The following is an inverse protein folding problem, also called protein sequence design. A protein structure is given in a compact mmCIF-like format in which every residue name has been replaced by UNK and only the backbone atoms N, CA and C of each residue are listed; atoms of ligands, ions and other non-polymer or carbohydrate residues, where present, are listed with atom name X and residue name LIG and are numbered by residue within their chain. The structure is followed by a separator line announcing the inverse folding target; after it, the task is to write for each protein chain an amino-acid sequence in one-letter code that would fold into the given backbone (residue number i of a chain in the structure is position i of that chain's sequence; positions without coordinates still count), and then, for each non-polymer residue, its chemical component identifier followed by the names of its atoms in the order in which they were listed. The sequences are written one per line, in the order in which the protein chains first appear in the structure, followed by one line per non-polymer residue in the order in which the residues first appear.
data_IF_372245860872
#
_entry.id   IF_372245860872
#
_cell.length_a   1.000
_cell.length_b   1.000
_cell.length_c   1.000
_cell.angle_alpha   90.00
_cell.angle_beta   90.00
_cell.angle_gamma   90.00
#
_symmetry.space_group_name_H-M   'P 1'
#
loop_
_entity.id
_entity.type
_entity.pdbx_description
1 polymer ?
#
# COMPACT_ATOMS: atom_id res chain seq x y z
N UNK A 1 9.57 -4.19 -0.32
CA UNK A 1 8.34 -4.00 -1.78
C UNK A 1 7.41 -3.10 -1.45
N UNK A 2 6.37 -3.35 -0.82
CA UNK A 2 5.16 -1.82 -0.95
C UNK A 2 5.87 -1.10 -0.43
N UNK A 3 7.12 -0.94 0.39
CA UNK A 3 7.74 0.66 0.37
C UNK A 3 8.49 1.11 -1.07
N UNK A 4 8.52 0.71 -1.94
CA UNK A 4 9.17 1.21 -2.95
C UNK A 4 8.04 1.57 -4.15
N UNK A 5 7.01 0.32 -4.13
CA UNK A 5 5.69 1.26 -4.81
C UNK A 5 5.42 1.99 -4.37
N UNK A 6 5.28 2.24 -3.14
CA UNK A 6 4.82 3.86 -2.47
C UNK A 6 5.61 4.51 -3.26
N UNK A 7 6.88 4.67 -3.19
CA UNK A 7 7.74 5.70 -3.66
C UNK A 7 7.42 6.10 -5.20
N UNK A 8 7.46 5.37 -6.02
CA UNK A 8 6.71 5.18 -7.32
C UNK A 8 5.56 5.54 -7.77
N UNK A 9 4.55 5.55 -7.07
CA UNK A 9 3.19 5.74 -6.77
C UNK A 9 3.33 7.64 -6.31
N UNK A 10 4.72 7.86 -5.95
CA UNK A 10 4.46 9.43 -5.52
C UNK A 10 5.00 10.10 -6.59
N UNK A 11 5.84 9.76 -7.87
CA UNK A 11 6.30 9.91 -8.76
C UNK A 11 5.22 10.24 -9.95
N UNK A 12 4.17 8.92 -9.52
CA UNK A 12 3.14 9.62 -10.08
C UNK A 12 2.45 10.77 -10.33
N UNK A 13 2.45 11.62 -9.12
CA UNK A 13 2.46 13.09 -9.09
C UNK A 13 2.22 14.08 -10.58
N UNK A 14 3.15 13.37 -11.20
CA UNK A 14 4.18 13.82 -12.85
C UNK A 14 2.52 13.88 -13.40
N UNK A 15 1.56 13.00 -13.28
CA UNK A 15 0.17 13.22 -13.79
C UNK A 15 -0.84 14.25 -13.44
N UNK A 16 -0.34 15.19 -12.80
CA UNK A 16 -1.36 16.43 -12.69
C UNK A 16 -1.47 17.22 -13.67
N UNK A 17 -2.59 17.84 -13.65
CA UNK A 17 -2.36 19.28 -14.57
C UNK A 17 -1.05 20.38 -14.95
N UNK A 18 -0.29 20.52 -13.47
CA UNK A 18 0.58 21.33 -13.72
C UNK A 18 1.67 20.91 -14.62
N UNK A 19 2.20 19.65 -14.27
CA UNK A 19 3.27 18.62 -14.34
C UNK A 19 3.53 18.75 -15.97
N UNK A 20 2.18 17.32 -15.95
CA UNK A 20 1.70 16.60 -17.38
C UNK A 20 2.45 16.03 -18.16
N UNK A 21 3.62 15.23 -17.33
CA UNK A 21 4.87 14.50 -17.30
C UNK A 21 4.15 12.98 -17.93
N UNK A 22 3.43 12.57 -17.13
CA UNK A 22 3.05 11.28 -17.66
C UNK A 22 1.23 11.41 -17.78
N UNK A 23 0.92 10.36 -18.73
CA UNK A 23 -1.02 10.05 -18.77
C UNK A 23 -1.42 8.44 -18.58
N UNK A 24 -1.74 8.32 -17.24
CA UNK A 24 -2.50 7.60 -16.82
C UNK A 24 -3.47 7.34 -17.66
N UNK A 25 -3.67 5.57 -17.86
CA UNK A 25 -4.58 5.16 -18.97
C UNK A 25 -5.96 4.84 -17.79
N UNK A 26 -7.26 4.98 -19.06
CA UNK A 26 -8.24 4.64 -18.16
C UNK A 26 -8.54 3.74 -16.84
N UNK A 27 -7.96 2.44 -17.45
CA UNK A 27 -8.26 1.63 -16.80
C UNK A 27 -7.90 2.04 -15.46
N UNK A 28 -6.79 2.19 -15.15
CA UNK A 28 -6.09 2.66 -13.76
C UNK A 28 -6.66 4.03 -13.27
N UNK A 29 -6.97 5.12 -13.69
CA UNK A 29 -7.72 6.31 -13.19
C UNK A 29 -9.11 6.12 -13.25
N UNK A 30 -9.64 6.87 -12.15
CA UNK A 30 -10.76 7.72 -11.81
C UNK A 30 -10.83 8.78 -13.12
N UNK A 31 -12.26 9.01 -13.78
CA UNK A 31 -12.07 10.53 -14.39
C UNK A 31 -13.71 10.87 -13.97
N UNK A 32 -14.12 12.40 -14.27
CA UNK A 32 -15.31 13.13 -13.83
C UNK A 32 -15.88 13.25 -15.39
N UNK A 33 -17.21 12.85 -15.04
CA UNK A 33 -18.01 12.86 -16.11
C UNK A 33 -18.23 14.24 -16.67
N UNK A 34 -17.99 15.40 -16.04
CA UNK A 34 -18.04 16.72 -16.32
C UNK A 34 -16.71 17.28 -17.14
N UNK A 35 -16.04 16.45 -16.37
CA UNK A 35 -13.90 17.13 -16.75
C UNK A 35 -13.31 16.03 -17.47
N UNK A 36 -13.78 15.82 -18.87
CA UNK A 36 -13.66 14.54 -19.86
C UNK A 36 -11.58 14.27 -20.16
N UNK A 37 -11.25 15.36 -19.26
CA UNK A 37 -9.45 15.52 -19.44
C UNK A 37 -9.37 15.35 -18.09
N UNK A 38 -9.74 15.37 -16.74
CA UNK A 38 -9.39 15.02 -15.43
C UNK A 38 -9.19 13.45 -14.91
N UNK A 39 -8.25 13.19 -14.12
CA UNK A 39 -8.13 11.99 -14.34
C UNK A 39 -7.06 11.65 -12.71
N UNK A 40 -7.64 10.95 -12.22
CA UNK A 40 -7.41 10.76 -11.04
C UNK A 40 -6.48 9.65 -10.90
N UNK A 41 -5.25 9.81 -10.00
CA UNK A 41 -4.31 8.80 -9.81
C UNK A 41 -4.56 7.60 -9.04
N UNK A 42 -5.90 7.48 -8.81
CA UNK A 42 -6.66 6.97 -7.19
C UNK A 42 -6.11 5.43 -7.28
N UNK A 43 -5.47 5.00 -8.15
CA UNK A 43 -4.47 3.75 -8.09
C UNK A 43 -3.64 3.76 -7.21
N UNK A 44 -2.25 4.64 -7.42
CA UNK A 44 -1.01 5.35 -6.95
C UNK A 44 -1.65 5.86 -5.36
N UNK A 45 -2.49 6.42 -5.12
CA UNK A 45 -3.09 7.25 -3.92
C UNK A 45 -3.40 5.71 -3.06
N UNK A 46 -3.81 4.51 -3.32
CA UNK A 46 -3.93 3.54 -2.70
C UNK A 46 -3.14 2.62 -1.88
N UNK A 47 -2.13 2.67 -3.15
CA UNK A 47 -0.67 2.14 -3.16
C UNK A 47 0.27 2.45 -2.21
N UNK A 48 -0.05 3.56 -1.96
CA UNK A 48 0.98 4.80 -1.65
C UNK A 48 0.34 4.80 0.16
N UNK A 49 -0.97 4.18 0.57
CA UNK A 49 -1.79 4.27 1.85
C UNK A 49 -0.87 2.35 1.91
N UNK A 50 -1.36 1.62 1.52
CA UNK A 50 -0.99 0.06 1.69
C UNK A 50 0.88 0.55 2.15
N UNK A 51 1.34 1.05 1.61
CA UNK A 51 2.54 0.80 2.58
C UNK A 51 2.72 1.10 4.02
N UNK A 52 1.86 2.23 4.48
CA UNK A 52 1.86 2.36 5.77
C UNK A 52 0.97 1.11 6.71
N UNK A 53 0.25 0.61 5.73
CA UNK A 53 -0.27 -0.72 6.61
C UNK A 53 0.63 -1.96 6.84
N UNK A 54 1.18 -2.01 5.74
CA UNK A 54 2.43 -3.25 5.92
C UNK A 54 3.44 -2.36 6.96
N UNK A 55 3.85 -1.36 7.03
CA UNK A 55 4.40 -1.04 8.64
C UNK A 55 4.01 -1.07 10.00
N UNK A 56 2.70 -1.03 9.88
CA UNK A 56 1.86 -1.26 10.97
C UNK A 56 1.36 -2.26 11.09
N UNK A 57 1.39 -3.21 10.24
CA UNK A 57 1.78 -5.00 10.57
C UNK A 57 3.28 -5.42 11.30
N UNK A 58 3.84 -5.26 10.79
CA UNK A 58 5.25 -5.08 10.91
C UNK A 58 5.39 -4.82 13.06
N UNK A 59 5.45 -3.45 12.73
CA UNK A 59 5.36 -3.06 14.12
C UNK A 59 4.53 -4.06 15.18
N UNK A 60 3.37 -4.18 14.94
CA UNK A 60 2.52 -5.33 15.75
C UNK A 60 3.12 -6.40 15.72
N UNK A 61 3.56 -6.92 14.92
CA UNK A 61 4.64 -8.18 14.87
C UNK A 61 5.88 -8.03 16.26
N UNK A 62 6.52 -6.90 15.69
CA UNK A 62 7.54 -6.74 16.23
C UNK A 62 6.98 -6.53 17.90
N UNK A 63 6.56 -5.92 18.12
CA UNK A 63 6.11 -5.67 19.66
C UNK A 63 5.33 -7.06 20.20
N UNK A 64 4.75 -7.54 19.43
CA UNK A 64 4.30 -9.55 20.28
C UNK A 64 5.35 -9.97 20.09
N UNK A 65 5.96 -10.11 19.42
CA UNK A 65 7.20 -11.23 19.80
C UNK A 65 8.75 -10.69 20.64
N UNK A 66 8.36 -9.32 21.31
CA UNK A 66 9.54 -8.74 21.75
C UNK A 66 9.38 -9.41 23.18
N UNK A 67 10.52 -9.87 23.74
CA UNK A 67 10.58 -10.20 24.94
C UNK A 67 9.91 -11.60 25.49
N UNK A 68 9.48 -12.26 24.85
CA UNK A 68 8.70 -13.78 24.90
C UNK A 68 9.85 -14.68 25.88
N UNK A 69 9.34 -15.41 27.03
CA UNK A 69 10.18 -16.36 27.13
C UNK A 69 10.08 -17.56 26.60
N UNK A 70 10.99 -18.47 26.07
CA UNK A 70 11.20 -19.74 25.88
C UNK A 70 10.46 -20.47 26.46
N UNK A 71 9.16 -21.44 25.77
CA UNK A 71 9.40 -21.63 24.17
C UNK A 71 8.03 -21.31 24.06
N UNK A 72 6.87 -22.08 23.49
CA UNK A 72 5.56 -21.65 22.89
C UNK A 72 4.55 -21.12 24.06
N UNK A 73 4.23 -19.92 23.20
CA UNK A 73 3.30 -18.87 23.96
C UNK A 73 2.23 -18.69 23.47
N UNK A 74 1.28 -18.69 24.45
CA UNK A 74 0.03 -18.73 23.74
C UNK A 74 -0.41 -17.08 22.78
N UNK A 75 0.62 -15.98 23.26
CA UNK A 75 0.48 -14.89 22.69
C UNK A 75 1.10 -15.18 20.92
N UNK A 76 1.52 -15.91 20.18
CA UNK A 76 2.27 -16.39 19.15
C UNK A 76 0.80 -16.86 18.46
N UNK A 77 -0.22 -16.84 19.04
CA UNK A 77 -1.30 -17.34 17.99
C UNK A 77 -1.94 -15.96 17.23
N UNK A 78 -1.46 -14.69 17.56
CA UNK A 78 -1.84 -13.52 16.66
C UNK A 78 -0.80 -13.21 15.98
N UNK A 79 0.45 -14.18 15.21
CA UNK A 79 1.30 -13.89 14.45
C UNK A 79 0.73 -13.75 13.20
N UNK A 80 -0.07 -14.82 12.88
CA UNK A 80 -0.62 -14.92 11.91
C UNK A 80 -1.79 -14.34 11.25
N UNK A 81 -2.72 -13.29 11.46
CA UNK A 81 -3.34 -11.99 10.94
C UNK A 81 -2.39 -11.19 10.72
N UNK A 82 -1.69 -10.35 10.85
CA UNK A 82 -0.82 -9.47 10.67
C UNK A 82 0.21 -9.62 9.11
N UNK A 83 0.41 -11.09 9.03
CA UNK A 83 0.93 -11.72 7.79
C UNK A 83 0.16 -11.76 7.10
N UNK A 84 -0.60 -12.57 7.18
CA UNK A 84 -1.79 -12.88 5.68
C UNK A 84 -2.45 -11.64 5.35
N UNK A 85 -2.84 -10.58 6.37
CA UNK A 85 -2.84 -9.17 5.78
C UNK A 85 -1.85 -8.49 5.08
N UNK A 86 -1.01 -8.50 5.74
CA UNK A 86 0.73 -7.98 4.39
C UNK A 86 0.68 -8.61 3.56
N UNK A 87 0.62 -10.04 3.53
CA UNK A 87 0.67 -10.69 1.95
C UNK A 87 -0.84 -10.65 1.06
N UNK A 88 -1.55 -10.46 1.67
CA UNK A 88 -2.63 -10.11 0.72
C UNK A 88 -2.82 -8.38 0.60
N UNK A 89 -2.20 -7.28 0.97
CA UNK A 89 -1.81 -6.09 0.73
C UNK A 89 -0.76 -6.28 -0.04
N UNK A 90 0.68 -6.73 -0.11
CA UNK A 90 1.38 -6.99 -1.11
C UNK A 90 1.10 -7.63 -2.87
N UNK A 91 0.58 -8.92 -2.46
CA UNK A 91 -0.21 -8.94 -3.63
C UNK A 91 -1.12 -8.27 -4.48
N UNK A 92 -2.36 -7.28 -3.39
CA UNK A 92 -2.98 -7.00 -4.24
C UNK A 92 -2.13 -5.34 -4.68
N UNK A 93 -1.65 -4.79 -3.89
CA UNK A 93 -0.56 -3.98 -4.96
C UNK A 93 0.20 -4.71 -6.61
N UNK A 94 0.57 -5.37 -6.66
CA UNK A 94 1.10 -5.85 -8.07
C UNK A 94 0.16 -6.46 -9.24
N UNK A 95 -1.49 -6.26 -9.02
CA UNK A 95 -2.17 -6.65 -9.63
C UNK A 95 -2.74 -5.54 -9.64
#
# INVERSE_FOLDING_TARGET
MTQHLSRLSQELYGSTAEYGFVRIADAFSTGSSLTPQERNADMAELIRGKGARCIGNWTAFMSMMRGLPLAYNRDMQDDKPPLFDTMKVCIDSLV
#
